data_IF_831340918632
#
_entry.id   IF_831340918632
#
_cell.length_a   1.000
_cell.length_b   1.000
_cell.length_c   1.000
_cell.angle_alpha   90.00
_cell.angle_beta   90.00
_cell.angle_gamma   90.00
#
_symmetry.space_group_name_H-M   'P 1'
#
loop_
_entity.id
_entity.type
_entity.pdbx_description
1 polymer ?
#
# COMPACT_ATOMS: atom_id res chain seq x y z
N UNK A 1 -1.24 23.61 9.12
CA UNK A 1 -0.86 21.82 8.77
C UNK A 1 -2.45 21.28 8.11
N UNK A 2 -2.11 20.60 7.06
CA UNK A 2 -3.26 20.18 6.48
C UNK A 2 -3.75 18.93 7.19
N UNK A 3 -5.08 18.95 7.47
CA UNK A 3 -5.84 17.62 7.72
C UNK A 3 -5.46 16.31 7.76
N UNK A 4 -4.59 15.98 6.23
CA UNK A 4 -4.13 15.42 5.69
C UNK A 4 -2.67 14.56 6.17
N UNK A 5 -1.86 15.72 6.99
CA UNK A 5 -0.40 15.40 6.72
C UNK A 5 -0.48 14.19 7.35
N UNK A 6 -1.04 13.56 8.64
CA UNK A 6 -0.79 12.25 8.90
C UNK A 6 -0.76 11.27 8.21
N UNK A 7 -1.79 10.82 7.42
CA UNK A 7 -1.99 10.07 5.86
C UNK A 7 -0.53 10.07 5.24
N UNK A 8 -0.04 11.35 4.48
CA UNK A 8 0.69 11.56 3.82
C UNK A 8 2.24 11.01 4.19
N UNK A 9 2.44 11.38 6.01
CA UNK A 9 3.38 10.60 6.26
C UNK A 9 3.60 8.98 6.40
N UNK A 10 2.68 8.78 6.30
CA UNK A 10 2.27 7.01 5.98
C UNK A 10 2.35 6.66 4.47
N UNK A 11 2.35 7.39 3.50
CA UNK A 11 2.62 7.24 2.36
C UNK A 11 3.97 7.30 2.08
N UNK A 12 4.91 8.56 2.55
CA UNK A 12 6.16 8.65 2.45
C UNK A 12 7.29 7.34 3.43
N UNK A 13 6.49 6.75 4.63
CA UNK A 13 7.02 5.57 5.01
C UNK A 13 7.03 4.31 4.02
N UNK A 14 5.87 4.33 3.08
CA UNK A 14 5.74 3.47 2.31
C UNK A 14 6.36 3.61 1.42
N UNK A 15 6.73 4.94 0.29
CA UNK A 15 8.22 5.19 -0.98
C UNK A 15 9.02 4.30 -0.33
N UNK A 16 9.57 5.22 1.03
CA UNK A 16 10.67 4.73 1.69
C UNK A 16 10.72 3.05 1.48
N UNK A 17 9.66 2.06 1.89
CA UNK A 17 9.85 0.27 2.00
C UNK A 17 10.07 0.10 0.25
N UNK A 18 9.40 1.17 -0.62
CA UNK A 18 9.60 0.58 -1.91
C UNK A 18 10.35 1.34 -2.58
N UNK A 19 11.48 2.41 -2.70
CA UNK A 19 12.67 2.30 -2.64
C UNK A 19 13.52 1.64 -2.04
N UNK A 20 13.20 1.10 -0.82
CA UNK A 20 14.78 -0.36 -0.44
C UNK A 20 14.26 -1.05 -1.21
N UNK A 21 13.10 -1.84 -1.48
CA UNK A 21 12.35 -3.33 -2.07
C UNK A 21 12.84 -3.24 -3.84
N UNK A 22 12.59 -2.19 -4.59
CA UNK A 22 12.32 -2.44 -5.75
C UNK A 22 14.00 -2.42 -6.39
N UNK A 23 14.74 -1.93 -5.70
CA UNK A 23 16.70 -2.83 -6.25
C UNK A 23 16.73 -3.80 -5.69
N UNK A 24 16.39 -4.88 -5.38
CA UNK A 24 16.45 -6.00 -4.85
C UNK A 24 15.84 -6.80 -5.31
N UNK A 25 14.79 -6.61 -6.44
CA UNK A 25 13.53 -7.75 -7.63
C UNK A 25 14.46 -8.01 -8.10
N UNK A 26 15.47 -8.75 -8.35
CA UNK A 26 16.41 -9.41 -9.23
C UNK A 26 16.43 -10.84 -8.87
N UNK A 27 16.02 -11.90 -9.70
CA UNK A 27 15.60 -13.46 -9.29
C UNK A 27 17.07 -13.64 -9.24
N UNK A 28 17.93 -13.88 -10.29
CA UNK A 28 19.60 -14.35 -9.53
C UNK A 28 19.75 -13.88 -7.91
N UNK A 29 19.83 -12.59 -7.15
CA UNK A 29 20.16 -12.22 -6.20
C UNK A 29 19.02 -13.08 -5.13
N UNK A 30 18.26 -13.04 -5.34
CA UNK A 30 17.11 -13.54 -4.70
C UNK A 30 17.75 -15.01 -4.37
N UNK A 31 17.66 -15.80 -5.51
CA UNK A 31 17.82 -17.22 -5.52
C UNK A 31 19.22 -17.37 -4.36
N UNK A 32 20.14 -16.69 -4.53
CA UNK A 32 21.28 -16.70 -3.44
C UNK A 32 21.02 -16.28 -2.16
N UNK A 33 20.17 -15.56 -1.61
CA UNK A 33 19.76 -15.27 -0.22
C UNK A 33 18.35 -14.50 -0.51
N UNK A 34 17.71 -15.22 0.06
CA UNK A 34 16.31 -14.69 0.18
C UNK A 34 15.86 -14.45 1.11
N UNK A 35 16.80 -14.52 2.28
CA UNK A 35 16.37 -14.00 3.53
C UNK A 35 16.29 -12.57 3.15
N UNK A 36 17.13 -11.66 2.55
CA UNK A 36 17.56 -10.38 2.37
C UNK A 36 16.48 -10.08 1.84
N UNK A 37 15.80 -10.12 1.18
CA UNK A 37 14.88 -9.73 0.48
C UNK A 37 13.84 -9.52 0.94
N UNK A 38 13.21 -11.10 1.83
CA UNK A 38 12.35 -11.61 2.90
C UNK A 38 11.86 -10.38 3.72
N UNK A 39 13.09 -9.77 4.61
CA UNK A 39 13.10 -8.82 5.30
C UNK A 39 12.15 -7.63 5.32
N UNK A 40 12.72 -6.97 3.97
CA UNK A 40 12.09 -5.95 3.52
C UNK A 40 10.39 -6.15 3.01
N UNK A 41 10.35 -6.63 2.37
CA UNK A 41 9.00 -7.31 2.39
C UNK A 41 8.11 -7.50 4.11
N UNK A 42 8.63 -8.47 4.83
CA UNK A 42 8.12 -8.46 5.92
C UNK A 42 7.73 -6.35 6.42
N UNK A 43 8.47 -6.07 6.26
CA UNK A 43 8.34 -4.24 6.51
C UNK A 43 7.18 -4.12 5.53
N UNK A 44 7.03 -4.00 4.49
CA UNK A 44 6.04 -3.66 3.60
C UNK A 44 4.61 -4.49 4.12
N UNK A 45 4.61 -5.41 4.39
CA UNK A 45 3.15 -6.43 5.00
C UNK A 45 2.92 -5.33 6.15
N UNK A 46 4.01 -5.18 6.80
CA UNK A 46 3.30 -4.62 8.48
C UNK A 46 2.66 -3.13 7.92
N UNK A 47 3.96 -2.33 7.47
CA UNK A 47 3.51 -0.93 6.96
C UNK A 47 2.20 -0.65 6.24
N UNK A 48 1.66 -1.47 5.22
CA UNK A 48 0.73 -1.52 4.37
C UNK A 48 -0.37 -1.96 4.80
N UNK A 49 -0.53 -2.53 6.04
CA UNK A 49 -1.48 -3.11 6.83
C UNK A 49 -1.99 -1.89 7.44
N UNK A 50 -0.95 -1.06 8.46
CA UNK A 50 -1.07 0.06 8.98
C UNK A 50 -1.85 1.10 8.39
N UNK A 51 -1.47 1.34 6.98
CA UNK A 51 -2.04 2.49 6.31
C UNK A 51 -3.48 1.99 5.58
N UNK A 52 -3.37 0.58 5.60
CA UNK A 52 -5.03 0.43 5.21
C UNK A 52 -5.76 1.19 6.33
N UNK A 53 -5.43 -0.20 7.33
CA UNK A 53 -6.06 0.49 8.91
C UNK A 53 -6.38 1.96 9.34
N UNK A 54 -5.72 2.22 8.83
CA UNK A 54 -5.33 3.95 9.41
C UNK A 54 -6.95 4.76 8.97
N UNK A 55 -6.70 4.73 7.44
CA UNK A 55 -7.84 4.72 6.13
C UNK A 55 -9.07 4.75 6.74
N UNK A 56 -9.54 2.83 7.01
CA UNK A 56 -10.58 2.39 7.07
C UNK A 56 -11.08 2.49 8.60
N UNK A 57 -10.35 2.76 9.16
CA UNK A 57 -10.91 3.39 10.60
C UNK A 57 -10.67 4.79 11.35
N UNK A 58 -10.44 5.54 10.22
CA UNK A 58 -10.26 7.23 10.58
C UNK A 58 -10.98 8.01 9.26
N UNK A 59 -10.11 7.49 8.41
CA UNK A 59 -10.31 9.14 6.49
C UNK A 59 -11.71 8.53 6.60
N UNK A 60 -11.94 7.10 6.27
CA UNK A 60 -13.55 7.04 5.47
C UNK A 60 -14.68 7.24 6.46
N UNK A 61 -14.64 6.72 7.64
CA UNK A 61 -15.63 7.21 8.30
C UNK A 61 -15.93 8.73 8.24
N UNK A 62 -15.07 9.55 8.55
CA UNK A 62 -14.80 11.24 8.61
C UNK A 62 -15.44 11.76 7.46
N UNK A 63 -14.85 10.95 6.52
CA UNK A 63 -15.54 11.80 5.01
C UNK A 63 -17.04 11.11 4.78
N UNK A 64 -17.26 9.83 5.03
CA UNK A 64 -18.87 10.03 4.82
C UNK A 64 -19.55 10.71 6.00
N UNK A 65 -19.48 10.98 7.31
CA UNK A 65 -20.17 11.85 7.96
C UNK A 65 -20.13 13.62 6.92
N UNK A 66 -19.53 13.77 6.57
CA UNK A 66 -18.55 15.21 6.03
C UNK A 66 -19.85 15.91 5.18
N UNK A 67 -20.68 17.08 5.06
CA UNK A 67 -21.58 17.32 4.64
C UNK A 67 -21.64 17.88 3.00
N UNK A 68 -20.06 17.91 2.59
CA UNK A 68 -19.85 18.03 1.11
C UNK A 68 -19.63 16.25 1.04
N UNK A 69 -21.24 16.57 -0.63
CA UNK A 69 -21.72 14.94 -0.88
C UNK A 69 -20.30 14.43 -2.30
N UNK A 70 -19.41 15.37 -2.47
CA UNK A 70 -18.56 14.92 -3.52
C UNK A 70 -17.45 14.45 -2.88
N UNK A 71 -16.87 14.59 -1.37
CA UNK A 71 -16.41 14.01 -0.61
C UNK A 71 -16.91 12.97 -0.66
N UNK A 72 -18.17 12.99 0.03
CA UNK A 72 -18.74 11.02 0.77
C UNK A 72 -18.44 10.31 -0.69
N UNK A 73 -19.01 10.38 -1.83
CA UNK A 73 -19.01 9.66 -2.86
C UNK A 73 -17.69 9.30 -3.14
N UNK A 74 -16.06 10.36 -3.60
CA UNK A 74 -15.04 9.99 -3.68
C UNK A 74 -14.46 9.12 -2.19
N UNK A 75 -14.80 9.25 -1.27
CA UNK A 75 -14.30 8.68 -0.63
C UNK A 75 -14.69 7.44 -0.23
N UNK A 76 -16.32 7.16 -0.80
CA UNK A 76 -16.89 5.55 -1.03
C UNK A 76 -16.18 5.15 -2.09
N UNK A 77 -16.08 5.72 -3.50
CA UNK A 77 -15.40 4.98 -4.25
C UNK A 77 -13.29 4.80 -4.24
N UNK A 78 -13.02 5.54 -3.10
CA UNK A 78 -11.36 4.94 -2.73
C UNK A 78 -11.56 3.72 -1.81
N UNK A 79 -12.43 3.59 -0.83
CA UNK A 79 -12.88 2.73 0.17
C UNK A 79 -13.23 1.25 -0.16
N UNK A 80 -13.95 1.31 -1.55
CA UNK A 80 -14.55 0.00 -2.29
C UNK A 80 -13.80 -0.49 -2.80
N UNK A 81 -12.23 0.37 -3.78
CA UNK A 81 -11.19 -0.11 -4.72
C UNK A 81 -9.89 -0.93 -3.53
N UNK A 82 -9.78 0.08 -2.51
CA UNK A 82 -9.11 -0.49 -1.09
C UNK A 82 -9.34 -2.03 -0.37
N UNK A 83 -11.30 -2.50 -0.48
CA UNK A 83 -11.48 -3.49 -0.46
C UNK A 83 -10.49 -4.95 -0.96
N UNK A 84 -11.12 -4.36 -2.54
CA UNK A 84 -10.21 -5.16 -3.73
C UNK A 84 -8.80 -5.26 -3.34
N UNK A 85 -8.40 -4.36 -2.99
CA UNK A 85 -6.69 -4.19 -3.15
C UNK A 85 -6.38 -4.72 -2.01
N UNK A 86 -6.36 -5.17 -0.41
CA UNK A 86 -6.62 -5.42 0.54
C UNK A 86 -6.72 -7.26 0.60
N UNK A 87 -7.67 -8.15 -0.29
CA UNK A 87 -7.59 -8.91 -0.47
C UNK A 87 -6.83 -9.72 -1.24
N UNK A 88 -6.10 -8.77 -2.62
CA UNK A 88 -4.91 -9.41 -3.31
C UNK A 88 -3.45 -8.85 -2.48
N UNK A 89 -3.41 -7.80 -1.54
CA UNK A 89 -2.40 -7.78 -0.58
C UNK A 89 -2.16 -9.33 0.24
N UNK A 90 -3.35 -9.58 0.69
CA UNK A 90 -3.62 -10.65 1.80
C UNK A 90 -2.91 -12.35 1.00
N UNK A 91 -3.92 -11.91 -0.30
CA UNK A 91 -3.11 -13.55 -1.53
C UNK A 91 -2.07 -13.19 -1.34
N UNK A 92 -1.01 -12.09 -1.62
CA UNK A 92 0.64 -12.24 -1.72
C UNK A 92 1.23 -12.25 -0.61
N UNK A 93 1.27 -11.72 0.57
CA UNK A 93 1.31 -12.31 1.71
C UNK A 93 1.03 -13.20 2.11
N UNK A 94 0.35 -14.13 1.84
CA UNK A 94 0.11 -15.94 2.00
C UNK A 94 1.11 -16.73 1.39
N UNK A 95 1.35 -16.27 0.01
CA UNK A 95 1.87 -17.12 -1.15
C UNK A 95 3.42 -16.46 -0.61
N UNK A 96 3.64 -15.37 -0.20
CA UNK A 96 5.60 -14.46 0.11
C UNK A 96 5.52 -14.91 1.34
N UNK A 97 5.75 -15.69 2.19
CA UNK A 97 5.27 -15.23 3.60
C UNK A 97 7.08 -15.62 4.17
N UNK A 98 7.79 -15.67 3.61
CA UNK A 98 9.12 -15.95 4.06
C UNK A 98 10.34 -16.22 3.28
N UNK A 99 11.82 -16.62 3.77
CA UNK A 99 12.82 -16.59 2.89
C UNK A 99 12.66 -17.79 2.02
N UNK A 100 12.21 -19.01 2.26
CA UNK A 100 11.83 -20.53 1.76
C UNK A 100 10.69 -20.45 0.59
N UNK A 101 9.47 -19.84 0.65
CA UNK A 101 8.68 -19.56 -0.18
C UNK A 101 9.25 -18.45 -1.29
N UNK A 102 9.65 -17.37 -0.99
CA UNK A 102 10.52 -16.48 -1.89
C UNK A 102 11.72 -17.16 -2.65
N UNK A 103 12.71 -18.33 -2.05
CA UNK A 103 13.56 -18.85 -2.56
C UNK A 103 13.54 -20.75 -3.59
N UNK A 104 11.98 -20.69 -3.27
CA UNK A 104 11.26 -21.46 -4.21
C UNK A 104 11.31 -21.47 -5.49
N UNK A 105 10.84 -19.69 -5.99
CA UNK A 105 10.39 -19.39 -7.23
C UNK A 105 10.37 -17.87 -7.26
N UNK A 106 11.86 -17.55 -7.48
CA UNK A 106 12.26 -15.74 -7.20
C UNK A 106 11.44 -15.23 -8.88
N UNK A 107 11.51 -15.82 -9.44
CA UNK A 107 11.05 -15.33 -10.67
C UNK A 107 9.29 -15.13 -10.58
N UNK A 108 8.43 -15.55 -10.17
CA UNK A 108 7.12 -15.58 -10.10
C UNK A 108 6.87 -14.92 -8.58
N UNK A 109 7.82 -14.42 -7.13
CA UNK A 109 7.89 -13.73 -6.60
C UNK A 109 8.40 -11.71 -7.46
N UNK A 110 9.12 -11.73 -7.88
CA UNK A 110 9.49 -10.64 -8.51
C UNK A 110 8.27 -10.39 -9.54
N UNK A 111 7.88 -11.08 -10.05
CA UNK A 111 6.53 -10.72 -10.77
C UNK A 111 5.33 -9.71 -10.16
N UNK A 112 4.51 -11.14 -9.04
CA UNK A 112 3.80 -10.80 -7.63
C UNK A 112 3.63 -9.05 -7.40
N UNK A 113 5.54 -9.22 -6.91
CA UNK A 113 5.39 -7.88 -6.00
C UNK A 113 5.81 -7.10 -6.90
N UNK A 114 6.08 -6.73 -8.05
CA UNK A 114 5.97 -5.58 -8.97
C UNK A 114 4.91 -5.30 -9.43
N UNK A 115 3.58 -6.42 -9.63
CA UNK A 115 2.18 -5.94 -9.67
C UNK A 115 1.29 -5.16 -8.39
N UNK A 116 1.69 -5.69 -7.41
CA UNK A 116 1.31 -5.31 -5.98
C UNK A 116 2.03 -3.41 -5.82
N UNK A 117 3.26 -3.39 -6.05
CA UNK A 117 4.04 -2.29 -6.14
C UNK A 117 3.34 -1.16 -7.07
N UNK A 118 3.37 -1.57 -8.27
CA UNK A 118 2.36 -0.85 -9.35
C UNK A 118 1.24 -0.25 -8.76
N UNK A 119 0.50 -1.05 -8.35
CA UNK A 119 -0.63 -1.17 -7.24
C UNK A 119 -0.62 0.02 -6.13
N UNK A 120 0.49 0.64 -5.34
CA UNK A 120 0.27 0.82 -4.23
C UNK A 120 0.92 2.05 -4.62
N UNK A 121 1.46 2.38 -5.45
CA UNK A 121 2.10 3.80 -6.38
C UNK A 121 0.95 4.64 -6.91
N UNK A 122 -0.14 3.59 -7.77
CA UNK A 122 -0.76 4.10 -8.72
C UNK A 122 -2.01 4.69 -7.42
N UNK A 123 -2.44 3.78 -6.69
CA UNK A 123 -3.23 4.20 -5.31
C UNK A 123 -2.68 5.56 -4.44
N UNK A 124 -1.66 5.48 -3.80
CA UNK A 124 -1.49 6.65 -3.52
C UNK A 124 -1.41 7.94 -4.09
N UNK A 125 -0.91 7.85 -5.23
CA UNK A 125 -0.76 9.11 -6.20
C UNK A 125 -2.41 9.27 -6.53
N UNK A 126 -3.45 8.56 -6.18
CA UNK A 126 -5.08 8.99 -6.38
C UNK A 126 -5.53 9.32 -5.24
N UNK A 127 -5.59 8.93 -4.35
CA UNK A 127 -5.71 9.58 -3.13
C UNK A 127 -5.22 10.32 -2.85
N UNK A 128 -3.40 10.75 -2.64
CA UNK A 128 -3.16 12.50 -2.50
C UNK A 128 -3.43 13.33 -3.20
N UNK A 129 -3.93 13.02 -5.14
CA UNK A 129 -4.20 14.10 -5.81
C UNK A 129 -5.47 14.43 -5.74
N UNK A 130 -6.58 13.69 -5.37
CA UNK A 130 -8.23 13.50 -5.14
C UNK A 130 -8.23 13.45 -3.97
N UNK A 131 -8.54 12.31 -3.39
CA UNK A 131 -9.76 12.12 -2.13
C UNK A 131 -8.72 13.26 -0.53
N UNK A 132 -7.43 13.52 -0.61
CA UNK A 132 -7.02 13.89 0.22
C UNK A 132 -6.41 15.97 0.05
N UNK A 133 -6.94 15.83 -0.87
CA UNK A 133 -6.61 17.35 -1.13
C UNK A 133 -8.30 17.95 -1.65
N UNK A 134 -9.60 16.83 -1.27
CA UNK A 134 -10.64 17.51 -1.85
C UNK A 134 -11.31 17.53 -0.18
N UNK A 135 -10.50 16.66 0.98
CA UNK A 135 -10.74 16.31 2.11
C UNK A 135 -10.12 17.87 2.80
N UNK A 136 -9.10 18.33 2.21
CA UNK A 136 -8.21 19.20 2.80
C UNK A 136 -8.98 20.29 2.60
N UNK A 137 -9.37 20.95 1.46
CA UNK A 137 -10.42 21.86 0.47
C UNK A 137 -11.71 21.61 1.71
N UNK A 138 -12.31 20.93 2.06
CA UNK A 138 -13.36 21.06 2.57
C UNK A 138 -13.85 20.90 4.10
N UNK A 139 -12.29 21.25 4.83
CA UNK A 139 -11.81 20.54 6.22
C UNK A 139 -11.49 21.98 7.26
#
# INVERSE_FOLDING_TARGET
MRKTDGFRKHHDGLREIVGRLEPMLVPARIAEDPAAVSKVVLDLFGKFSIHLAIEDNTLYPKCAAHADAALRRTAAEFQAEMGSLSQRFDAYKKAWAGPLAIGRDPAAFVTATREILGLFKARVEREESRLYDLFDKAA
#
